data_IF_095980553894
#
_entry.id   IF_095980553894
#
_cell.length_a   1.000
_cell.length_b   1.000
_cell.length_c   1.000
_cell.angle_alpha   90.00
_cell.angle_beta   90.00
_cell.angle_gamma   90.00
#
_symmetry.space_group_name_H-M   'P 1'
#
loop_
_entity.id
_entity.type
_entity.pdbx_description
1 polymer ?
#
# COMPACT_ATOMS: atom_id res chain seq x y z
N UNK A 1 -24.02 12.13 43.25
CA UNK A 1 -25.13 12.20 43.00
C UNK A 1 -25.27 10.74 42.01
N UNK A 2 -25.76 9.46 42.26
CA UNK A 2 -26.22 8.42 41.68
C UNK A 2 -26.97 8.45 40.75
N UNK A 3 -26.86 8.42 38.95
CA UNK A 3 -27.53 8.30 37.90
C UNK A 3 -29.14 7.39 38.26
N UNK A 4 -30.01 7.89 38.21
CA UNK A 4 -31.10 7.07 38.43
C UNK A 4 -31.15 6.43 36.95
N UNK A 5 -30.80 4.50 37.28
CA UNK A 5 -31.12 3.69 36.42
C UNK A 5 -32.80 3.82 35.72
N UNK A 6 -32.65 3.62 34.37
CA UNK A 6 -33.91 3.34 33.99
C UNK A 6 -34.50 1.86 33.96
N UNK A 7 -35.58 1.86 33.94
CA UNK A 7 -36.45 0.92 34.13
C UNK A 7 -36.40 0.03 32.94
N UNK A 8 -36.65 -1.32 32.79
CA UNK A 8 -36.72 -2.21 31.43
C UNK A 8 -37.56 -1.81 30.72
N UNK A 9 -38.70 -1.72 31.35
CA UNK A 9 -39.86 -0.87 30.48
C UNK A 9 -38.99 0.51 29.68
N UNK A 10 -38.77 1.41 30.30
CA UNK A 10 -38.28 3.06 29.64
C UNK A 10 -37.00 2.25 28.93
N UNK A 11 -36.41 1.10 29.01
CA UNK A 11 -35.12 1.38 27.73
C UNK A 11 -36.29 0.61 26.93
N UNK A 12 -37.13 -0.38 26.77
CA UNK A 12 -37.87 -0.96 25.81
C UNK A 12 -38.48 -0.23 24.54
N UNK A 13 -39.38 0.80 25.59
CA UNK A 13 -40.17 1.99 24.81
C UNK A 13 -39.12 3.10 24.19
N UNK A 14 -37.63 2.79 24.49
CA UNK A 14 -36.78 3.44 23.82
C UNK A 14 -36.17 2.90 22.84
N UNK A 15 -35.75 1.81 23.06
CA UNK A 15 -35.96 0.52 21.35
C UNK A 15 -36.64 0.65 20.73
N UNK A 16 -38.12 0.33 21.15
CA UNK A 16 -39.06 0.95 19.98
C UNK A 16 -39.18 2.07 19.40
N UNK A 17 -39.36 3.08 19.85
CA UNK A 17 -39.25 3.73 19.53
C UNK A 17 -38.41 4.37 18.52
N UNK A 18 -36.98 4.07 19.03
CA UNK A 18 -35.80 4.12 17.96
C UNK A 18 -35.78 2.72 16.78
N UNK A 19 -36.12 2.08 17.09
CA UNK A 19 -36.36 1.10 15.91
C UNK A 19 -37.48 1.18 14.51
N UNK A 20 -38.77 2.11 15.61
CA UNK A 20 -39.64 2.52 14.26
C UNK A 20 -39.09 3.83 13.86
N UNK A 21 -38.70 5.10 14.55
CA UNK A 21 -38.45 6.47 14.06
C UNK A 21 -37.23 6.58 13.10
N UNK A 22 -35.90 5.81 13.44
CA UNK A 22 -34.72 6.02 12.56
C UNK A 22 -34.13 5.22 11.44
N UNK A 23 -35.52 4.22 11.13
CA UNK A 23 -34.95 2.97 10.07
C UNK A 23 -36.12 2.65 9.01
N UNK A 24 -36.11 3.35 8.00
CA UNK A 24 -36.45 3.11 6.51
C UNK A 24 -37.26 1.99 6.58
N UNK A 25 -38.63 1.20 6.00
CA UNK A 25 -38.52 -0.16 6.09
C UNK A 25 -37.46 -0.20 4.68
N UNK A 26 -37.27 -1.94 4.54
CA UNK A 26 -36.45 -2.69 3.10
C UNK A 26 -36.88 -2.14 2.05
N UNK A 27 -38.47 -1.62 2.02
CA UNK A 27 -38.92 -0.95 0.49
C UNK A 27 -39.10 0.13 0.65
N UNK A 28 -39.23 1.01 2.00
CA UNK A 28 -39.20 2.69 1.80
C UNK A 28 -37.47 2.87 1.09
N UNK A 29 -36.97 2.11 1.78
CA UNK A 29 -35.48 2.35 1.48
C UNK A 29 -35.12 2.08 -0.17
N UNK A 30 -35.70 0.82 -0.59
CA UNK A 30 -35.63 0.81 -2.27
C UNK A 30 -36.48 1.88 -2.85
N UNK A 31 -37.42 2.22 -2.51
CA UNK A 31 -38.45 3.40 -2.99
C UNK A 31 -37.52 4.78 -3.48
N UNK A 32 -36.71 4.71 -2.20
CA UNK A 32 -36.17 5.91 -2.17
C UNK A 32 -34.82 5.99 -3.17
N UNK A 33 -33.70 4.66 -3.31
CA UNK A 33 -33.27 4.07 -4.10
C UNK A 33 -33.12 4.06 -5.63
N UNK A 34 -34.68 3.58 -5.93
CA UNK A 34 -34.99 3.53 -7.40
C UNK A 34 -34.91 5.06 -7.65
N UNK A 35 -35.68 6.03 -6.77
CA UNK A 35 -35.89 7.63 -7.84
C UNK A 35 -34.80 8.07 -7.59
N UNK A 36 -33.56 7.71 -7.33
CA UNK A 36 -32.56 8.13 -7.06
C UNK A 36 -30.94 7.95 -8.32
N UNK A 37 -31.33 7.16 -8.80
CA UNK A 37 -30.16 5.95 -9.30
C UNK A 37 -30.54 6.37 -11.02
N UNK A 38 -29.52 6.07 -11.46
CA UNK A 38 -29.20 6.35 -12.74
C UNK A 38 -29.07 8.31 -13.03
N UNK A 39 -29.79 8.38 -14.01
CA UNK A 39 -30.08 9.65 -15.03
C UNK A 39 -31.19 10.14 -14.29
N UNK A 40 -31.72 9.40 -12.98
CA UNK A 40 -33.00 10.03 -12.15
C UNK A 40 -32.25 10.92 -10.81
N UNK A 41 -30.78 10.77 -10.42
CA UNK A 41 -29.86 11.65 -9.68
C UNK A 41 -29.75 13.07 -9.83
N UNK A 42 -30.86 13.86 -8.85
CA UNK A 42 -30.08 15.43 -10.16
C UNK A 42 -28.91 15.69 -10.33
N UNK A 43 -27.76 14.81 -9.49
CA UNK A 43 -26.27 15.37 -9.93
C UNK A 43 -25.42 13.82 -11.11
N UNK A 44 -26.40 13.51 -11.50
CA UNK A 44 -25.84 12.56 -13.10
C UNK A 44 -25.58 13.70 -13.63
N UNK A 45 -24.08 13.05 -14.62
CA UNK A 45 -23.39 13.45 -15.62
C UNK A 45 -22.52 15.57 -14.81
N UNK A 46 -23.28 15.78 -14.21
CA UNK A 46 -22.50 16.80 -13.24
C UNK A 46 -20.82 16.52 -12.42
N UNK A 47 -20.21 17.26 -13.36
CA UNK A 47 -18.85 17.25 -12.94
C UNK A 47 -18.56 18.59 -11.70
N UNK A 48 -17.95 18.28 -10.97
CA UNK A 48 -17.76 19.12 -10.19
C UNK A 48 -16.46 20.34 -10.37
N UNK A 49 -16.56 21.09 -9.95
CA UNK A 49 -15.61 22.36 -10.81
C UNK A 49 -14.19 22.53 -9.87
N UNK A 50 -13.14 22.49 -10.21
CA UNK A 50 -11.80 22.89 -9.36
C UNK A 50 -12.25 23.27 -8.14
N UNK A 51 -13.00 25.11 -7.85
CA UNK A 51 -13.17 25.33 -7.05
C UNK A 51 -13.91 24.54 -5.96
N UNK A 52 -15.02 23.63 -6.45
CA UNK A 52 -16.14 23.01 -5.33
C UNK A 52 -14.93 22.00 -4.86
N UNK A 53 -13.94 21.27 -5.65
CA UNK A 53 -13.52 20.27 -4.77
C UNK A 53 -12.11 20.73 -3.94
N UNK A 54 -12.21 22.03 -3.87
CA UNK A 54 -11.14 22.99 -2.86
C UNK A 54 -11.91 22.97 -1.76
N UNK A 55 -12.83 23.87 -2.06
CA UNK A 55 -14.00 23.93 -0.74
C UNK A 55 -14.40 22.61 -0.13
N UNK A 56 -14.48 21.38 -1.06
CA UNK A 56 -14.75 20.55 0.05
C UNK A 56 -13.53 19.89 0.49
N UNK A 57 -12.19 20.11 0.01
CA UNK A 57 -10.92 19.79 0.68
C UNK A 57 -11.05 20.67 2.13
N UNK A 58 -11.19 21.97 1.86
CA UNK A 58 -10.83 22.66 2.84
C UNK A 58 -11.87 22.47 4.47
N UNK A 59 -13.32 22.42 3.46
CA UNK A 59 -14.23 21.68 4.48
C UNK A 59 -14.31 20.42 5.28
N UNK A 60 -13.42 19.64 4.90
CA UNK A 60 -13.08 18.02 5.11
C UNK A 60 -11.70 18.51 6.20
N UNK A 61 -10.69 19.47 5.40
CA UNK A 61 -9.47 19.25 6.41
C UNK A 61 -10.13 19.58 8.01
N UNK A 62 -10.97 21.05 8.14
CA UNK A 62 -11.39 21.15 9.52
C UNK A 62 -12.23 19.93 9.97
N UNK A 63 -12.26 18.80 9.53
CA UNK A 63 -13.10 17.78 10.61
C UNK A 63 -12.20 16.63 10.98
N UNK A 64 -10.93 16.82 10.46
CA UNK A 64 -9.99 15.74 11.10
C UNK A 64 -8.47 16.12 11.38
N UNK A 65 -8.97 17.58 11.88
CA UNK A 65 -7.50 18.01 12.12
C UNK A 65 -7.64 18.42 13.56
N UNK A 66 -7.70 17.58 14.58
CA UNK A 66 -6.69 17.86 15.89
C UNK A 66 -5.74 17.54 16.09
N UNK A 67 -4.76 18.57 16.65
CA UNK A 67 -3.60 18.16 16.83
C UNK A 67 -3.10 17.06 17.43
N UNK A 68 -3.56 16.62 18.15
CA UNK A 68 -3.51 14.90 18.97
C UNK A 68 -3.32 13.68 17.89
N UNK A 69 -4.08 14.12 16.73
CA UNK A 69 -4.43 13.55 15.97
C UNK A 69 -3.57 12.25 14.81
N UNK A 70 -2.47 13.66 14.51
CA UNK A 70 -1.51 13.42 13.97
C UNK A 70 -0.75 12.07 13.73
N UNK A 71 -1.49 11.13 14.13
CA UNK A 71 -1.24 9.85 14.37
C UNK A 71 -0.83 8.92 13.12
N UNK A 72 -1.87 9.44 12.51
CA UNK A 72 -2.66 8.72 11.14
C UNK A 72 -2.77 9.84 10.21
N UNK A 73 -1.79 10.29 9.57
CA UNK A 73 -1.80 10.62 7.81
C UNK A 73 0.00 9.92 7.66
N UNK A 74 0.33 9.11 7.42
CA UNK A 74 1.60 8.85 6.34
C UNK A 74 2.34 7.92 7.25
N UNK A 75 2.17 7.02 8.82
CA UNK A 75 2.76 6.06 9.17
C UNK A 75 2.20 4.85 8.94
N UNK A 76 2.72 4.77 7.53
CA UNK A 76 2.93 2.61 7.83
C UNK A 76 3.74 2.56 8.87
N UNK A 77 3.42 1.74 9.44
CA UNK A 77 3.93 1.10 11.08
C UNK A 77 5.31 0.35 10.40
N UNK A 78 6.22 1.45 10.94
CA UNK A 78 7.77 1.00 11.12
C UNK A 78 8.09 0.09 12.47
N UNK A 79 8.86 -0.96 11.93
CA UNK A 79 9.16 -2.00 13.16
C UNK A 79 9.51 -0.91 14.03
N UNK A 80 9.91 0.64 14.11
CA UNK A 80 10.22 1.48 15.17
C UNK A 80 9.22 2.15 16.16
N UNK A 81 8.00 2.04 15.67
CA UNK A 81 7.06 2.32 16.58
C UNK A 81 7.09 1.46 17.94
N UNK A 82 7.98 1.95 18.51
CA UNK A 82 8.07 1.22 20.24
C UNK A 82 6.49 0.94 20.34
N UNK A 83 5.87 -0.16 19.95
CA UNK A 83 4.46 -0.94 20.67
C UNK A 83 4.99 -0.48 22.74
N UNK A 84 4.66 0.68 22.35
CA UNK A 84 4.02 1.16 23.95
C UNK A 84 3.32 0.48 24.33
N UNK A 85 3.86 -0.54 25.61
CA UNK A 85 3.64 -1.82 26.56
C UNK A 85 1.94 -1.64 26.73
N UNK A 86 1.25 -2.30 25.94
CA UNK A 86 -0.19 -2.00 26.22
C UNK A 86 -0.91 -1.73 24.85
N UNK A 87 -0.73 -1.58 23.67
CA UNK A 87 -1.47 -1.34 22.48
C UNK A 87 -1.16 -2.51 21.57
N UNK A 88 -1.38 -4.03 21.76
CA UNK A 88 -1.44 -4.72 20.71
C UNK A 88 -3.10 -4.85 19.84
N UNK A 89 -3.30 -4.66 18.85
CA UNK A 89 -4.75 -4.56 18.52
C UNK A 89 -5.58 -5.28 19.30
N UNK A 90 -6.46 -5.65 19.73
CA UNK A 90 -7.41 -6.52 19.77
C UNK A 90 -7.32 -7.89 19.19
N UNK A 91 -6.91 -8.34 17.73
CA UNK A 91 -7.01 -9.10 16.96
C UNK A 91 -5.23 -9.13 16.49
N UNK A 92 -4.45 -8.74 17.03
CA UNK A 92 -3.17 -8.98 16.60
C UNK A 92 -3.05 -10.67 17.79
N UNK A 93 -2.20 -11.79 16.81
CA UNK A 93 -1.81 -13.18 16.87
C UNK A 93 -3.50 -14.03 17.07
N UNK A 94 -4.43 -13.21 16.94
CA UNK A 94 -5.92 -14.07 16.77
C UNK A 94 -5.91 -14.09 15.64
N UNK A 95 -5.93 -15.85 15.30
CA UNK A 95 -6.36 -16.52 13.92
C UNK A 95 -8.06 -16.54 13.89
N UNK A 96 -8.52 -15.78 12.55
CA UNK A 96 -10.06 -15.79 12.20
C UNK A 96 -10.56 -17.29 12.15
N UNK A 97 -11.90 -17.11 13.18
CA UNK A 97 -12.18 -18.44 12.85
C UNK A 97 -12.45 -19.44 11.85
N UNK A 98 -12.42 -20.32 11.95
CA UNK A 98 -12.64 -21.18 10.30
C UNK A 98 -13.73 -21.33 9.64
N UNK A 99 -14.54 -20.98 9.88
CA UNK A 99 -15.41 -20.68 8.89
C UNK A 99 -15.62 -19.00 8.59
N UNK A 100 -15.22 -17.58 9.02
CA UNK A 100 -14.51 -16.46 8.39
C UNK A 100 -13.82 -16.46 7.23
N UNK A 101 -12.78 -17.45 7.45
CA UNK A 101 -10.98 -17.95 7.30
C UNK A 101 -11.69 -18.61 5.86
N UNK A 102 -13.07 -19.26 5.67
CA UNK A 102 -13.34 -19.97 4.63
C UNK A 102 -14.29 -19.14 3.62
N UNK A 103 -14.97 -18.17 4.36
CA UNK A 103 -16.24 -17.00 4.36
C UNK A 103 -14.95 -16.23 3.27
N UNK A 104 -14.19 -15.50 3.49
CA UNK A 104 -13.38 -14.74 3.35
C UNK A 104 -12.58 -15.20 1.93
N UNK A 105 -12.40 -16.34 1.99
CA UNK A 105 -11.43 -16.94 0.99
C UNK A 105 -12.82 -17.34 -0.42
N UNK A 106 -13.42 -17.47 0.13
CA UNK A 106 -14.48 -18.20 -0.79
C UNK A 106 -14.99 -16.59 -1.91
N UNK A 107 -15.14 -15.73 -0.95
CA UNK A 107 -16.18 -14.41 -0.94
C UNK A 107 -14.74 -13.77 -2.10
N UNK A 108 -13.51 -13.73 -2.17
CA UNK A 108 -12.20 -13.43 -3.13
C UNK A 108 -12.03 -14.98 -3.77
N UNK A 109 -12.30 -16.06 -4.05
CA UNK A 109 -12.12 -16.80 -5.08
C UNK A 109 -12.33 -16.42 -6.11
N UNK A 110 -11.82 -16.27 -7.33
CA UNK A 110 -11.69 -15.93 -9.02
C UNK A 110 -11.67 -14.42 -9.32
N UNK A 111 -11.55 -13.78 -7.85
CA UNK A 111 -10.92 -12.00 -7.86
C UNK A 111 -9.91 -11.70 -8.30
N UNK A 112 -9.79 -12.27 -10.01
CA UNK A 112 -8.25 -11.76 -10.46
C UNK A 112 -8.44 -10.87 -11.10
N UNK A 113 -7.75 -9.89 -11.29
CA UNK A 113 -7.82 -8.93 -12.37
C UNK A 113 -7.55 -9.30 -13.70
N UNK A 114 -8.46 -8.44 -14.74
CA UNK A 114 -8.28 -9.31 -15.80
C UNK A 114 -6.62 -8.79 -16.69
N UNK A 115 -6.73 -10.19 -17.38
CA UNK A 115 -5.35 -10.14 -18.37
C UNK A 115 -5.25 -8.55 -18.78
N UNK A 116 -5.75 -7.48 -19.25
CA UNK A 116 -5.36 -6.38 -19.69
C UNK A 116 -5.52 -5.49 -18.45
N UNK A 117 -5.95 -5.53 -17.47
CA UNK A 117 -5.79 -4.60 -15.64
C UNK A 117 -4.28 -5.22 -15.31
N UNK A 118 -4.05 -6.34 -15.76
CA UNK A 118 -2.83 -6.74 -15.21
C UNK A 118 -1.45 -6.56 -16.25
N UNK A 119 -2.01 -6.69 -17.12
CA UNK A 119 -0.73 -5.51 -18.30
C UNK A 119 -0.60 -4.32 -18.08
N UNK A 120 -1.63 -3.59 -18.16
CA UNK A 120 -1.66 -1.93 -17.71
C UNK A 120 -0.80 -1.67 -16.68
N UNK A 121 -1.24 -2.40 -15.42
CA UNK A 121 -0.49 -2.60 -14.22
C UNK A 121 0.96 -3.07 -14.21
N UNK A 122 1.59 -4.17 -15.00
CA UNK A 122 2.66 -3.94 -15.29
C UNK A 122 3.32 -2.94 -16.04
N UNK A 123 2.85 -2.80 -17.09
CA UNK A 123 3.52 -1.50 -17.76
C UNK A 123 3.76 0.05 -17.09
N UNK A 124 2.62 0.28 -16.18
CA UNK A 124 2.75 1.17 -14.96
C UNK A 124 4.24 1.02 -13.74
N UNK A 125 4.12 -0.34 -13.52
CA UNK A 125 5.29 -0.27 -12.97
C UNK A 125 6.24 -0.48 -13.34
N UNK A 126 6.48 -1.10 -14.57
CA UNK A 126 7.86 -1.01 -15.27
C UNK A 126 8.54 0.75 -15.25
N UNK A 127 7.51 1.80 -15.71
CA UNK A 127 7.91 2.85 -16.23
C UNK A 127 8.44 3.13 -14.75
N UNK A 128 8.31 2.92 -13.96
CA UNK A 128 8.47 3.56 -12.16
C UNK A 128 10.11 3.34 -12.37
N UNK A 129 10.69 1.74 -12.76
CA UNK A 129 12.07 1.29 -12.46
C UNK A 129 12.71 1.84 -13.88
N UNK A 130 12.31 2.65 -14.81
CA UNK A 130 12.90 4.01 -15.24
C UNK A 130 13.74 5.51 -14.91
N UNK A 131 12.82 5.44 -13.69
CA UNK A 131 13.23 6.45 -12.69
C UNK A 131 14.19 6.14 -11.61
N UNK A 132 15.43 6.97 -11.63
CA UNK A 132 16.77 6.05 -10.70
C UNK A 132 16.17 6.77 -9.24
N UNK A 133 15.56 7.75 -9.23
CA UNK A 133 15.12 8.45 -7.97
C UNK A 133 13.87 6.71 -6.86
N UNK A 134 13.09 6.63 -7.60
CA UNK A 134 12.36 5.22 -7.65
C UNK A 134 12.88 4.14 -7.19
N UNK A 135 14.09 4.06 -8.02
CA UNK A 135 14.66 2.71 -7.57
C UNK A 135 15.64 3.20 -6.61
N UNK A 136 16.76 4.12 -6.34
CA UNK A 136 17.31 4.25 -5.25
C UNK A 136 16.59 4.41 -3.88
N UNK A 137 14.91 4.98 -4.07
CA UNK A 137 14.22 4.62 -2.77
C UNK A 137 14.25 3.50 -2.03
N UNK A 138 13.30 2.32 -3.08
CA UNK A 138 13.41 1.07 -2.95
C UNK A 138 14.65 0.23 -2.39
N UNK A 139 15.71 0.39 -3.13
CA UNK A 139 17.09 -0.43 -2.62
C UNK A 139 17.11 -0.23 -1.26
N UNK A 140 17.05 1.62 -0.51
CA UNK A 140 17.25 1.35 0.21
C UNK A 140 15.97 1.41 1.87
N UNK A 141 14.69 0.98 0.71
CA UNK A 141 13.42 0.53 2.23
C UNK A 141 13.83 -1.02 1.73
N UNK A 142 14.37 -1.82 1.04
CA UNK A 142 14.72 -2.88 1.04
C UNK A 142 16.16 -3.36 1.95
N UNK A 143 16.54 -2.16 2.12
CA UNK A 143 17.90 -3.04 2.87
C UNK A 143 18.75 -3.74 1.90
N UNK A 144 18.85 -3.61 0.44
CA UNK A 144 19.71 -3.63 -0.28
C UNK A 144 21.34 -3.62 0.14
N UNK A 145 22.23 -4.45 0.00
CA UNK A 145 23.74 -4.35 1.04
C UNK A 145 24.55 -5.26 -0.06
N UNK A 146 25.56 -5.07 -0.23
CA UNK A 146 26.91 -6.18 -0.71
C UNK A 146 26.61 -7.27 -0.15
N UNK A 147 26.63 -8.39 -1.07
CA UNK A 147 26.97 -9.90 -0.52
C UNK A 147 28.34 -9.97 -0.19
N UNK A 148 28.64 -10.92 0.60
CA UNK A 148 29.93 -11.31 1.07
C UNK A 148 31.02 -11.86 -0.46
N UNK A 149 30.27 -11.91 -1.50
CA UNK A 149 31.03 -12.13 -2.70
C UNK A 149 30.91 -10.85 -3.53
N UNK A 150 30.00 -10.18 -3.62
CA UNK A 150 30.40 -8.79 -3.88
C UNK A 150 31.32 -8.22 -3.25
N UNK A 151 32.10 -8.44 -1.84
CA UNK A 151 32.20 -7.45 -0.89
C UNK A 151 33.73 -7.93 -1.38
N UNK A 152 34.22 -9.55 -1.83
CA UNK A 152 35.32 -9.73 -2.25
C UNK A 152 35.93 -9.79 -3.71
N UNK A 153 34.59 -9.11 -4.17
CA UNK A 153 34.89 -8.70 -5.61
C UNK A 153 35.57 -7.38 -5.75
N UNK A 154 34.73 -6.85 -5.32
CA UNK A 154 35.21 -5.35 -4.65
C UNK A 154 36.53 -4.89 -4.07
N UNK A 155 36.81 -5.85 -3.47
CA UNK A 155 38.40 -5.75 -3.09
C UNK A 155 39.46 -5.64 -4.28
N UNK A 156 39.42 -6.87 -4.75
CA UNK A 156 39.88 -7.61 -5.79
C UNK A 156 40.00 -5.92 -6.78
N UNK A 157 38.73 -5.90 -7.50
CA UNK A 157 38.44 -4.41 -8.82
C UNK A 157 39.19 -3.30 -7.84
N UNK A 158 38.94 -3.14 -6.58
CA UNK A 158 40.03 -2.06 -5.50
C UNK A 158 41.13 -1.79 -6.30
N UNK A 159 41.81 -3.22 -5.82
CA UNK A 159 43.07 -2.98 -5.95
C UNK A 159 44.10 -3.55 -7.47
N UNK A 160 42.90 -4.12 -8.55
CA UNK A 160 43.22 -3.88 -10.20
C UNK A 160 43.20 -3.16 -11.16
N UNK A 161 41.88 -2.91 -10.74
CA UNK A 161 40.55 -1.92 -11.68
C UNK A 161 40.08 -1.48 -11.26
N UNK A 162 40.37 -0.23 -10.27
CA UNK A 162 39.56 0.88 -9.55
C UNK A 162 38.62 2.23 -10.08
N UNK A 163 38.49 1.53 -11.65
CA UNK A 163 37.35 2.48 -12.59
C UNK A 163 35.92 1.60 -12.48
N UNK A 164 35.97 0.48 -11.82
CA UNK A 164 35.04 -0.32 -11.91
C UNK A 164 34.22 0.43 -10.23
N UNK A 165 33.30 0.59 -9.93
CA UNK A 165 32.66 1.31 -8.92
C UNK A 165 31.20 0.16 -8.66
N UNK A 166 30.90 0.04 -7.57
CA UNK A 166 29.38 -0.52 -6.86
C UNK A 166 28.32 0.15 -7.53
N UNK A 167 27.82 -0.65 -7.67
CA UNK A 167 26.12 -0.14 -7.69
C UNK A 167 25.00 -1.33 -7.81
N UNK A 168 25.27 -2.25 -6.74
CA UNK A 168 24.52 -3.30 -6.98
C UNK A 168 23.05 -2.86 -6.16
N UNK A 169 23.25 -2.03 -5.09
CA UNK A 169 22.25 -1.16 -4.19
C UNK A 169 21.98 0.12 -4.99
N UNK A 170 22.01 -0.07 -5.86
CA UNK A 170 21.09 1.57 -6.69
C UNK A 170 21.60 3.04 -6.35
N UNK A 171 22.80 3.31 -5.77
CA UNK A 171 23.28 4.33 -5.23
C UNK A 171 23.72 5.03 -6.21
N UNK A 172 24.50 4.64 -7.41
CA UNK A 172 24.85 5.16 -8.33
C UNK A 172 23.58 5.69 -9.72
N UNK A 173 22.52 5.26 -9.48
CA UNK A 173 21.51 5.86 -10.12
C UNK A 173 21.76 5.30 -11.32
N UNK A 174 22.80 4.43 -11.97
CA UNK A 174 22.98 3.39 -12.88
C UNK A 174 21.87 2.45 -13.36
N UNK A 175 20.54 2.60 -14.04
CA UNK A 175 19.79 1.54 -14.15
C UNK A 175 20.16 1.35 -16.11
N UNK A 176 19.97 0.39 -16.32
CA UNK A 176 20.29 -0.23 -18.10
C UNK A 176 18.97 -1.09 -18.25
N UNK A 177 18.25 -0.54 -19.27
CA UNK A 177 16.49 -1.48 -19.09
C UNK A 177 16.15 -2.00 -18.47
N UNK A 178 16.14 -0.84 -16.95
CA UNK A 178 15.19 -1.93 -15.67
C UNK A 178 16.30 -2.84 -15.13
N UNK A 179 17.44 -3.07 -15.26
CA UNK A 179 18.05 -3.81 -14.91
C UNK A 179 19.39 -2.52 -14.10
N UNK A 180 20.01 -3.16 -12.63
CA UNK A 180 20.78 -2.66 -11.93
C UNK A 180 22.48 -3.89 -12.11
N UNK A 181 22.87 -3.41 -12.84
CA UNK A 181 24.42 -3.73 -12.54
C UNK A 181 25.00 -3.52 -11.40
N UNK A 182 25.50 -5.34 -10.70
CA UNK A 182 26.54 -4.98 -9.65
C UNK A 182 27.90 -3.78 -9.47
N UNK A 183 28.72 -4.10 -10.85
CA UNK A 183 29.42 -2.78 -10.88
C UNK A 183 29.35 -2.15 -12.15
N UNK A 184 29.81 -0.93 -12.41
CA UNK A 184 30.12 -0.13 -13.84
C UNK A 184 31.45 0.31 -13.83
N UNK A 185 31.72 0.65 -15.24
CA UNK A 185 32.74 1.26 -15.13
C UNK A 185 33.04 2.98 -15.18
N UNK A 186 33.34 3.70 -14.78
CA UNK A 186 33.50 5.49 -14.27
C UNK A 186 33.90 6.14 -14.86
N UNK A 187 35.04 5.81 -15.72
CA UNK A 187 35.94 5.99 -16.68
C UNK A 187 35.18 6.23 -18.48
N UNK A 188 33.83 6.20 -18.82
CA UNK A 188 33.29 6.50 -20.03
C UNK A 188 33.20 5.32 -20.83
N UNK A 189 33.57 3.94 -20.53
CA UNK A 189 33.39 2.91 -21.36
C UNK A 189 32.41 1.91 -20.93
N UNK A 190 31.74 1.65 -21.44
CA UNK A 190 30.36 1.14 -20.88
C UNK A 190 30.11 -0.17 -20.94
N UNK A 191 30.98 -0.33 -19.82
CA UNK A 191 31.17 -1.76 -19.61
C UNK A 191 30.21 -2.05 -17.99
N UNK A 192 30.14 -2.93 -17.69
CA UNK A 192 29.11 -3.95 -16.56
C UNK A 192 29.77 -4.99 -16.38
N UNK A 193 30.08 -5.21 -14.58
CA UNK A 193 30.35 -6.73 -14.67
C UNK A 193 29.35 -7.03 -13.16
N UNK A 194 28.72 -8.23 -13.85
CA UNK A 194 27.94 -8.32 -12.92
C UNK A 194 28.60 -10.22 -12.30
N UNK A 195 27.81 -10.09 -10.79
CA UNK A 195 28.43 -11.50 -9.89
C UNK A 195 27.45 -12.23 -9.80
N UNK A 196 27.51 -13.68 -10.95
CA UNK A 196 26.44 -14.98 -10.94
C UNK A 196 26.77 -15.89 -9.49
N UNK A 197 25.99 -15.79 -8.55
CA UNK A 197 25.84 -17.14 -7.79
C UNK A 197 25.41 -18.46 -8.27
N UNK A 198 26.06 -19.90 -8.53
CA UNK A 198 25.85 -20.55 -8.63
C UNK A 198 24.61 -21.31 -8.26
N UNK A 199 23.79 -21.25 -7.51
CA UNK A 199 22.53 -21.75 -6.96
C UNK A 199 21.83 -20.84 -7.90
N UNK A 200 22.26 -20.16 -8.14
CA UNK A 200 20.54 -18.67 -8.63
C UNK A 200 20.75 -19.04 -10.35
N UNK A 201 22.10 -19.03 -10.69
CA UNK A 201 22.14 -18.99 -12.15
C UNK A 201 23.24 -19.83 -12.88
N UNK A 202 22.27 -21.00 -12.03
CA UNK A 202 23.31 -22.05 -12.82
C UNK A 202 21.96 -22.60 -14.42
N UNK A 203 22.78 -23.15 -14.83
CA UNK A 203 22.44 -23.36 -16.45
C UNK A 203 21.00 -24.18 -16.65
N UNK A 204 20.85 -25.23 -15.58
CA UNK A 204 19.72 -25.80 -15.20
C UNK A 204 18.09 -24.74 -14.51
N UNK A 205 18.78 -23.74 -14.29
CA UNK A 205 17.78 -22.57 -13.59
C UNK A 205 17.89 -21.75 -14.89
N UNK A 206 18.34 -21.11 -15.44
CA UNK A 206 18.42 -20.14 -16.66
C UNK A 206 18.05 -20.84 -17.88
N UNK A 207 17.95 -22.05 -18.52
CA UNK A 207 17.94 -22.63 -19.29
C UNK A 207 16.95 -22.00 -20.29
#
# INVERSE_FOLDING_TARGET
>A
MWGKHHTEEAREKQRRAWKYKKHFTPEARRKMEESRKGERNPFYGRHWSDDEKQALRDKLKRRHFHPETEFKRGQHISLATEFKNGNTPPYAGKHLPEELRVKLSNANRGKHPSTETRQKSSESHKKLWDDPIFVAKQMKARGIRPTKAELKMEHILNNYFPQFKYNGDGRLGIVLRRLIPDYIDSNGKKQVIELFGDYWHSQEVIG
#
